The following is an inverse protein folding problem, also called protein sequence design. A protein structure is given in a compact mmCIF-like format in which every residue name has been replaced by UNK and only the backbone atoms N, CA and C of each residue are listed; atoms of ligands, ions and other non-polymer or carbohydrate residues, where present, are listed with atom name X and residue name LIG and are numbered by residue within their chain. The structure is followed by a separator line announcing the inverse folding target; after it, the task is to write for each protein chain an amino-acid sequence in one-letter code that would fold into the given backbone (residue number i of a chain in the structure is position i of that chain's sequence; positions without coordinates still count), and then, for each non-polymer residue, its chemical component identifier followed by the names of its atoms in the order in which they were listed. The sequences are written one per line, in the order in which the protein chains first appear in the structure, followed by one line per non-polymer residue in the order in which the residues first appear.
data_IF_764193806411
#
_entry.id   IF_764193806411
#
_cell.length_a   1.000
_cell.length_b   1.000
_cell.length_c   1.000
_cell.angle_alpha   90.00
_cell.angle_beta   90.00
_cell.angle_gamma   90.00
#
_symmetry.space_group_name_H-M   'P 1'
#
loop_
_entity.id
_entity.type
_entity.pdbx_description
1 polymer ?
#
# COMPACT_ATOMS: atom_id res chain seq x y z
N UNK A 1 4.63 2.73 -26.72
CA UNK A 1 5.70 1.38 -26.10
C UNK A 1 4.52 0.23 -25.97
N UNK A 2 4.00 -0.21 -26.45
CA UNK A 2 3.08 -1.79 -26.07
C UNK A 2 3.73 -2.46 -24.64
N UNK A 3 3.68 -2.09 -23.55
CA UNK A 3 3.98 -2.71 -22.06
C UNK A 3 3.36 -3.96 -22.32
N UNK A 4 3.41 -4.93 -22.67
CA UNK A 4 3.05 -6.25 -22.82
C UNK A 4 2.64 -6.77 -21.27
N UNK A 5 1.71 -6.53 -20.91
CA UNK A 5 1.84 -7.50 -19.13
C UNK A 5 2.03 -8.70 -19.84
N UNK A 6 3.28 -9.24 -18.58
CA UNK A 6 3.63 -10.45 -19.38
C UNK A 6 2.92 -11.65 -18.01
N UNK A 7 1.81 -11.07 -17.01
CA UNK A 7 1.04 -11.40 -16.01
C UNK A 7 0.07 -11.79 -16.56
N UNK A 8 -0.66 -13.45 -15.72
CA UNK A 8 -1.97 -13.37 -15.84
C UNK A 8 -2.87 -12.01 -15.00
N UNK A 9 -4.18 -12.31 -15.22
CA UNK A 9 -5.13 -11.36 -14.69
C UNK A 9 -5.13 -12.01 -12.80
N UNK A 10 -4.45 -13.20 -13.14
CA UNK A 10 -4.87 -13.70 -11.47
C UNK A 10 -3.47 -13.25 -11.18
N UNK A 11 -2.94 -13.16 -11.28
CA UNK A 11 -1.33 -12.83 -10.98
C UNK A 11 -1.00 -11.56 -9.92
N UNK A 12 -1.92 -10.34 -11.43
CA UNK A 12 -2.02 -8.95 -10.61
C UNK A 12 -2.64 -9.33 -10.21
N UNK A 13 -3.82 -10.00 -9.38
CA UNK A 13 -4.50 -9.53 -8.55
C UNK A 13 -4.08 -10.47 -7.09
N UNK A 14 -3.30 -11.07 -7.26
CA UNK A 14 -2.59 -11.83 -5.94
C UNK A 14 -1.61 -10.98 -5.54
N UNK A 15 -0.71 -10.19 -6.70
CA UNK A 15 0.39 -9.41 -6.03
C UNK A 15 -0.63 -8.01 -5.97
N UNK A 16 -1.40 -7.44 -6.09
CA UNK A 16 -2.31 -6.34 -5.45
C UNK A 16 -2.12 -6.55 -4.27
N UNK A 17 -3.53 -7.88 -3.50
CA UNK A 17 -3.73 -8.19 -2.44
C UNK A 17 -2.72 -7.93 -1.64
N UNK A 18 -1.18 -8.20 -1.66
CA UNK A 18 -0.19 -8.21 -1.11
C UNK A 18 0.43 -6.69 -1.20
N UNK A 19 0.19 -6.17 -1.87
CA UNK A 19 0.07 -4.39 -1.38
C UNK A 19 -0.56 -3.78 -0.46
N UNK A 20 -1.99 -4.06 -0.72
CA UNK A 20 -3.34 -3.73 0.25
C UNK A 20 -3.10 -4.67 1.93
N UNK A 21 -2.23 -5.44 1.56
CA UNK A 21 -2.09 -6.29 3.18
C UNK A 21 -0.62 -5.45 3.85
N UNK A 22 0.17 -5.15 3.10
CA UNK A 22 1.09 -4.32 3.56
C UNK A 22 0.71 -2.96 4.00
N UNK A 23 -0.07 -2.52 3.27
CA UNK A 23 -0.78 -1.25 3.54
C UNK A 23 -1.21 -1.09 4.76
N UNK A 24 -2.43 -1.80 5.31
CA UNK A 24 -2.94 -1.96 6.47
C UNK A 24 -1.99 -2.46 7.41
N UNK A 25 -1.06 -3.48 7.54
CA UNK A 25 -0.10 -3.89 8.32
C UNK A 25 1.17 -2.53 8.67
N UNK A 26 1.57 -1.31 7.41
CA UNK A 26 2.18 -0.02 8.10
C UNK A 26 1.45 1.01 8.76
N UNK A 27 -0.54 0.90 8.44
CA UNK A 27 -1.28 1.63 9.23
C UNK A 27 -0.81 1.32 10.70
N UNK A 28 -1.63 0.05 11.07
CA UNK A 28 -1.71 -0.77 12.17
C UNK A 28 0.12 -0.31 13.04
N UNK A 29 1.46 -0.49 12.74
CA UNK A 29 2.27 -0.67 12.73
C UNK A 29 2.18 1.27 13.57
N UNK A 30 1.92 2.01 12.57
CA UNK A 30 1.97 3.49 12.92
C UNK A 30 1.00 3.91 13.58
N UNK A 31 -0.51 3.19 13.71
CA UNK A 31 -1.31 3.43 15.25
C UNK A 31 -0.43 2.94 16.80
N UNK A 32 0.05 1.67 16.62
CA UNK A 32 0.46 1.51 17.74
C UNK A 32 1.55 2.15 18.27
N UNK A 33 2.89 2.42 17.22
CA UNK A 33 4.19 3.41 17.74
C UNK A 33 3.16 4.72 18.09
N UNK A 34 2.59 5.39 17.71
CA UNK A 34 1.74 6.69 17.80
C UNK A 34 1.37 6.42 19.21
N UNK A 35 0.45 5.56 19.67
CA UNK A 35 0.37 5.60 20.84
C UNK A 35 1.15 5.14 22.04
N UNK A 36 2.08 4.53 22.30
CA UNK A 36 3.02 4.11 22.61
C UNK A 36 4.13 5.30 22.60
N UNK A 37 4.34 6.47 21.48
CA UNK A 37 5.12 7.72 21.82
C UNK A 37 4.11 8.54 22.99
N UNK A 38 2.59 8.33 22.70
CA UNK A 38 2.07 9.51 23.58
C UNK A 38 1.79 9.02 25.46
N UNK A 39 2.32 7.73 25.41
CA UNK A 39 2.56 7.26 26.54
C UNK A 39 3.95 7.53 26.80
N UNK A 40 4.78 7.09 26.33
CA UNK A 40 6.52 7.77 26.48
C UNK A 40 6.49 9.36 26.71
N UNK A 41 5.69 9.94 26.38
CA UNK A 41 5.35 11.48 26.27
C UNK A 41 4.96 12.19 28.19
N UNK A 42 4.31 11.80 27.93
CA UNK A 42 3.60 11.31 29.71
C UNK A 42 4.48 10.91 30.84
N UNK A 43 5.38 9.81 30.52
CA UNK A 43 6.11 9.08 32.01
C UNK A 43 7.48 9.95 31.51
N UNK A 44 8.02 10.69 30.59
CA UNK A 44 9.21 11.34 30.69
C UNK A 44 9.25 12.85 31.29
N UNK A 45 9.48 12.94 31.96
CA UNK A 45 9.83 14.23 32.35
C UNK A 45 10.80 14.95 31.94
N UNK A 46 11.59 15.82 30.60
CA UNK A 46 12.48 16.30 30.49
C UNK A 46 12.76 16.65 28.97
N UNK A 47 13.61 17.25 28.76
CA UNK A 47 14.02 17.68 26.78
C UNK A 47 14.93 16.13 26.15
N UNK A 48 15.25 15.29 27.07
CA UNK A 48 15.75 14.61 26.68
C UNK A 48 15.09 13.42 25.69
N UNK A 49 13.87 13.61 25.70
CA UNK A 49 12.81 13.48 24.15
C UNK A 49 12.68 13.92 23.56
N UNK A 50 12.26 15.18 23.68
CA UNK A 50 11.94 16.02 22.56
C UNK A 50 12.20 15.89 21.20
N UNK A 51 13.60 15.25 20.88
CA UNK A 51 14.17 15.22 20.04
C UNK A 51 13.81 13.69 18.68
N UNK A 52 13.44 12.77 19.85
CA UNK A 52 13.02 11.83 19.07
C UNK A 52 11.02 12.02 18.92
N UNK A 53 10.85 12.40 19.62
CA UNK A 53 9.38 13.01 19.62
C UNK A 53 9.17 13.76 17.91
N UNK A 54 10.11 15.52 17.70
CA UNK A 54 10.19 15.63 16.93
C UNK A 54 10.59 14.96 15.43
N UNK A 55 11.35 14.32 15.29
CA UNK A 55 11.46 13.08 14.59
C UNK A 55 10.75 11.84 13.81
N UNK A 56 9.77 11.79 15.02
CA UNK A 56 8.56 10.69 14.56
C UNK A 56 7.82 11.46 14.25
N UNK A 57 7.65 12.85 14.73
CA UNK A 57 6.21 13.76 14.52
C UNK A 57 6.47 13.99 12.65
N UNK A 58 7.91 14.47 12.39
CA UNK A 58 8.12 14.46 10.79
C UNK A 58 7.89 13.22 9.83
N UNK A 59 8.35 12.21 10.34
CA UNK A 59 8.60 11.09 9.69
C UNK A 59 6.95 9.98 9.56
N UNK A 60 5.92 10.36 10.71
CA UNK A 60 4.56 9.79 10.81
C UNK A 60 3.68 10.22 9.34
N UNK A 61 4.20 11.38 8.56
CA UNK A 61 3.08 11.61 7.76
C UNK A 61 3.45 10.77 6.48
N UNK A 62 5.19 11.00 5.90
CA UNK A 62 5.31 9.91 4.98
C UNK A 62 5.31 9.00 5.30
N UNK A 63 5.09 8.04 6.13
CA UNK A 63 5.23 6.45 6.67
C UNK A 63 3.60 6.41 6.03
N UNK A 64 2.62 7.11 7.02
CA UNK A 64 0.98 7.22 6.01
C UNK A 64 1.12 7.60 4.92
N UNK A 65 2.01 8.61 3.57
CA UNK A 65 1.84 8.60 2.35
C UNK A 65 2.60 7.69 1.38
N UNK A 66 3.50 6.71 1.88
CA UNK A 66 3.87 4.89 1.81
C UNK A 66 2.68 3.72 2.11
N UNK A 67 1.81 4.18 2.63
CA UNK A 67 1.04 3.18 2.90
C UNK A 67 -0.35 3.68 2.08
N UNK A 68 -0.43 4.70 1.89
CA UNK A 68 -1.51 4.93 0.62
C UNK A 68 -0.76 4.91 -0.74
N UNK A 69 0.23 4.78 -0.87
CA UNK A 69 1.13 4.53 -1.95
C UNK A 69 0.81 3.55 -2.37
N UNK A 70 0.77 2.15 -1.02
CA UNK A 70 1.02 0.98 -1.42
C UNK A 70 -1.11 0.24 -1.77
N UNK A 71 -2.00 1.32 -1.55
CA UNK A 71 -2.92 1.10 -1.38
C UNK A 71 -3.62 1.91 -3.24
N UNK A 72 -2.73 2.86 -3.43
CA UNK A 72 -3.28 3.01 -4.99
C UNK A 72 -2.59 2.05 -6.19
N UNK A 73 -1.42 1.26 -5.40
CA UNK A 73 -0.47 0.21 -6.28
C UNK A 73 -1.76 -1.07 -6.25
N UNK A 74 -2.17 -1.52 -5.31
CA UNK A 74 -3.38 -2.52 -4.95
C UNK A 74 -4.21 -2.12 -6.21
N UNK A 75 -4.95 -0.89 -6.12
CA UNK A 75 -5.99 -0.65 -7.30
C UNK A 75 -5.68 -0.21 -8.14
N UNK A 76 -4.56 -0.07 -9.10
CA UNK A 76 -4.12 0.09 -10.29
C UNK A 76 -3.88 -1.14 -10.93
N UNK A 77 -3.15 -1.99 -10.04
CA UNK A 77 -3.41 -3.41 -10.40
C UNK A 77 -4.32 -4.54 -10.49
N UNK A 78 -5.39 -4.37 -9.58
CA UNK A 78 -6.82 -4.84 -9.30
C UNK A 78 -7.89 -4.09 -10.87
N UNK A 79 -7.42 -2.78 -11.41
CA UNK A 79 -7.74 -2.04 -12.61
C UNK A 79 -7.48 -2.96 -13.71
N UNK A 80 -5.86 -3.39 -13.88
CA UNK A 80 -5.55 -3.54 -15.01
C UNK A 80 -5.42 -5.35 -14.78
N UNK A 81 -5.57 -5.94 -13.88
CA UNK A 81 -6.58 -7.43 -14.00
C UNK A 81 -7.57 -7.54 -14.92
N UNK A 82 -8.52 -6.62 -14.70
CA UNK A 82 -9.57 -6.58 -14.82
C UNK A 82 -9.98 -6.14 -16.42
N UNK A 83 -8.88 -5.25 -17.05
CA UNK A 83 -8.55 -4.71 -18.30
C UNK A 83 -8.18 -6.09 -19.11
N UNK A 84 -7.43 -6.62 -18.67
CA UNK A 84 -6.44 -7.79 -19.67
C UNK A 84 -7.68 -9.05 -19.43
N UNK A 85 -8.49 -8.98 -18.68
CA UNK A 85 -9.48 -10.33 -18.40
C UNK A 85 -10.42 -9.87 -19.64
N UNK A 86 -10.85 -8.78 -19.63
CA UNK A 86 -11.72 -8.17 -20.88
C UNK A 86 -11.18 -8.44 -21.87
N UNK A 87 -10.29 -7.75 -22.68
CA UNK A 87 -9.33 -7.91 -23.39
C UNK A 87 -9.40 -9.62 -24.19
N UNK A 88 -8.57 -10.18 -23.07
CA UNK A 88 -8.38 -11.49 -23.54
C UNK A 88 -9.82 -12.59 -24.08
N UNK A 89 -11.52 -11.90 -23.31
CA UNK A 89 -12.97 -12.26 -23.28
C UNK A 89 -13.23 -11.71 -24.80
N UNK A 90 -12.71 -10.42 -25.21
CA UNK A 90 -12.84 -9.99 -26.37
C UNK A 90 -12.13 -10.80 -27.62
N UNK A 91 -10.94 -11.07 -27.03
CA UNK A 91 -10.42 -11.79 -28.24
C UNK A 91 -10.63 -12.96 -28.39
N UNK A 92 -11.04 -13.59 -27.58
CA UNK A 92 -11.66 -15.04 -27.55
C UNK A 92 -13.19 -15.27 -28.22
N UNK A 93 -14.05 -14.05 -28.38
CA UNK A 93 -15.05 -14.10 -28.79
C UNK A 93 -14.62 -13.75 -30.29
N UNK A 94 -13.97 -13.50 -31.14
CA UNK A 94 -13.34 -12.93 -32.11
C UNK A 94 -12.91 -13.79 -32.93
N UNK A 95 -12.34 -14.55 -32.14
CA UNK A 95 -11.29 -15.71 -32.96
C UNK A 95 -12.58 -17.24 -32.81
N UNK A 96 -13.85 -16.81 -32.59
CA UNK A 96 -14.60 -18.18 -32.22
C UNK A 96 -15.41 -18.33 -33.77
N UNK A 97 -15.21 -18.43 -35.22
CA UNK A 97 -15.89 -19.22 -35.70
C UNK A 97 -14.99 -20.31 -36.59
#
# INVERSE_FOLDING_TARGET
MSGQIRMTPAELRDRAKTYGTSARDIEQMLQRLSQLQEQLRSEWEGQAFARFDDQFNQLKPKVTEFANLMDQIEQQLQKTATAVEEQDQQLSQNFGF
#
